data_IF_341149974171
#
_entry.id   IF_341149974171
#
_cell.length_a   1.000
_cell.length_b   1.000
_cell.length_c   1.000
_cell.angle_alpha   90.00
_cell.angle_beta   90.00
_cell.angle_gamma   90.00
#
_symmetry.space_group_name_H-M   'P 1'
#
loop_
_entity.id
_entity.type
_entity.pdbx_description
1 polymer ?
#
# COMPACT_ATOMS: atom_id res chain seq x y z
N UNK A 1 9.85 21.39 31.33
CA UNK A 1 9.34 20.84 31.14
C UNK A 1 9.60 20.96 31.25
N UNK A 2 9.68 21.03 32.10
CA UNK A 2 9.20 20.79 32.09
C UNK A 2 9.51 20.83 31.43
N UNK A 3 9.34 21.39 31.06
CA UNK A 3 8.83 20.99 30.44
C UNK A 3 8.70 21.02 29.25
N UNK A 4 8.25 22.02 28.54
CA UNK A 4 8.59 21.71 27.59
C UNK A 4 8.21 20.29 27.24
N UNK A 5 7.67 19.44 27.91
CA UNK A 5 7.03 17.83 27.92
C UNK A 5 6.05 17.69 27.26
N UNK A 6 5.35 18.91 27.34
CA UNK A 6 3.65 18.83 26.74
C UNK A 6 4.55 17.94 25.12
N UNK A 7 5.07 18.65 24.56
CA UNK A 7 5.65 18.31 23.17
C UNK A 7 5.96 17.37 23.29
N UNK A 8 5.95 15.93 23.88
CA UNK A 8 6.27 15.00 23.03
C UNK A 8 5.57 13.99 22.99
N UNK A 9 4.67 13.74 23.54
CA UNK A 9 3.23 12.76 22.54
C UNK A 9 2.96 13.65 21.45
N UNK A 10 3.41 14.52 20.88
CA UNK A 10 2.75 15.71 20.27
C UNK A 10 4.21 15.18 18.74
N UNK A 11 5.14 15.14 19.23
CA UNK A 11 6.53 15.02 18.28
C UNK A 11 6.56 13.73 17.80
N UNK A 12 6.06 12.45 19.01
CA UNK A 12 5.84 11.41 18.76
C UNK A 12 4.95 10.97 18.03
N UNK A 13 3.75 11.41 17.46
CA UNK A 13 2.18 11.13 16.92
C UNK A 13 2.84 11.06 15.38
N UNK A 14 2.23 10.35 14.65
CA UNK A 14 2.74 9.46 13.16
C UNK A 14 1.56 9.11 12.84
N UNK A 15 1.01 9.97 11.82
CA UNK A 15 -0.58 9.47 10.68
C UNK A 15 -0.13 7.71 10.58
N UNK A 16 -1.24 7.10 10.14
CA UNK A 16 -1.24 5.96 9.07
C UNK A 16 0.24 6.37 7.71
N UNK A 17 1.06 5.79 7.59
CA UNK A 17 1.42 5.56 6.39
C UNK A 17 1.71 4.00 6.27
N UNK A 18 0.81 3.62 4.94
CA UNK A 18 0.59 3.12 3.81
C UNK A 18 2.15 2.80 2.90
N UNK A 19 2.47 1.76 2.69
CA UNK A 19 3.85 1.45 1.66
C UNK A 19 3.70 0.12 1.37
N UNK A 20 3.76 0.01 -0.05
CA UNK A 20 4.02 -1.74 -0.84
C UNK A 20 5.42 -2.21 -0.96
N UNK A 21 5.43 -2.96 -0.96
CA UNK A 21 6.31 -4.09 -1.78
C UNK A 21 6.13 -4.08 -3.53
N UNK A 22 7.54 -4.42 -3.90
CA UNK A 22 7.11 -4.59 -5.23
C UNK A 22 6.64 -5.59 -5.61
N UNK A 23 5.06 -5.65 -6.64
CA UNK A 23 4.27 -6.93 -7.01
C UNK A 23 4.99 -7.86 -7.53
N UNK A 24 4.83 -9.06 -6.88
CA UNK A 24 5.25 -10.16 -7.07
C UNK A 24 4.18 -11.03 -7.62
N UNK A 25 4.46 -12.07 -9.63
CA UNK A 25 3.64 -12.57 -9.63
C UNK A 25 3.65 -13.81 -8.99
N UNK A 26 2.37 -14.76 -8.57
CA UNK A 26 2.04 -16.32 -8.05
C UNK A 26 1.13 -16.74 -9.25
N UNK A 27 2.60 -17.85 -9.55
CA UNK A 27 1.82 -18.55 -10.73
C UNK A 27 1.01 -19.81 -10.02
N UNK A 28 1.27 -19.83 -9.00
CA UNK A 28 -0.26 -21.04 -8.11
C UNK A 28 -1.40 -20.22 -8.71
N UNK A 29 -1.53 -18.72 -8.30
CA UNK A 29 -2.78 -18.53 -7.89
C UNK A 29 -3.12 -17.26 -9.17
N UNK A 30 -2.06 -17.05 -10.06
CA UNK A 30 -2.46 -16.77 -11.42
C UNK A 30 -2.87 -15.68 -11.10
N UNK A 31 -2.05 -14.87 -10.07
CA UNK A 31 -1.81 -13.26 -10.26
C UNK A 31 -1.10 -12.38 -9.23
N UNK A 32 -1.31 -11.28 -9.05
CA UNK A 32 0.02 -10.38 -8.37
C UNK A 32 -0.25 -10.13 -6.69
N UNK A 33 0.40 -10.76 -6.51
CA UNK A 33 0.73 -10.54 -4.80
C UNK A 33 1.23 -9.03 -4.42
N UNK A 34 0.48 -8.76 -3.65
CA UNK A 34 0.63 -7.16 -3.34
C UNK A 34 1.11 -6.97 -1.79
N UNK A 35 2.29 -7.00 -1.19
CA UNK A 35 2.29 -6.43 -0.21
C UNK A 35 2.54 -5.31 0.68
N UNK A 36 1.55 -4.75 1.68
CA UNK A 36 1.35 -3.42 1.87
C UNK A 36 1.06 -3.75 3.66
N UNK A 37 2.01 -2.35 3.89
CA UNK A 37 2.44 -2.53 5.70
C UNK A 37 2.22 -1.19 5.94
N UNK A 38 1.49 -0.39 6.80
CA UNK A 38 1.41 0.71 7.97
C UNK A 38 2.93 0.86 8.64
N UNK A 39 3.44 1.55 8.49
CA UNK A 39 4.57 2.16 8.75
C UNK A 39 4.35 3.00 9.63
N UNK A 40 2.81 3.91 9.94
CA UNK A 40 2.57 4.90 10.64
C UNK A 40 2.41 4.30 12.10
N UNK A 41 2.05 5.21 13.09
CA UNK A 41 2.01 4.78 14.43
C UNK A 41 -0.36 5.19 15.00
N UNK A 42 -0.58 5.03 13.38
CA UNK A 42 -2.10 5.26 13.81
C UNK A 42 -2.77 4.37 12.80
N UNK A 43 -3.95 3.70 13.21
CA UNK A 43 -5.07 3.02 12.57
C UNK A 43 -5.03 3.59 10.61
N UNK A 44 -4.86 2.68 9.55
CA UNK A 44 -4.92 3.79 8.32
C UNK A 44 -6.82 3.70 8.12
N UNK A 45 -7.36 4.83 7.49
CA UNK A 45 -8.09 4.97 7.24
C UNK A 45 -8.59 4.33 5.97
N UNK A 46 -9.81 4.38 5.68
CA UNK A 46 -10.61 3.82 4.53
C UNK A 46 -9.82 3.46 3.34
N UNK A 47 -9.32 2.32 2.65
CA UNK A 47 -8.16 2.87 1.64
C UNK A 47 -8.60 1.97 0.04
N UNK A 48 -8.47 2.28 -0.86
CA UNK A 48 -8.66 1.22 -2.25
C UNK A 48 -7.32 1.27 -2.65
N UNK A 49 -6.76 -0.02 -2.96
CA UNK A 49 -5.43 0.21 -3.84
C UNK A 49 -5.66 -0.50 -5.51
N UNK A 50 -5.11 0.33 -5.96
CA UNK A 50 -5.04 -0.12 -7.20
C UNK A 50 -3.33 -0.52 -7.71
N UNK A 51 -3.32 -1.77 -8.75
CA UNK A 51 -1.88 -1.38 -9.22
C UNK A 51 -1.86 -1.48 -10.95
N UNK A 52 -0.76 -0.77 -11.43
CA UNK A 52 -0.87 -0.32 -12.44
C UNK A 52 0.45 -1.02 -12.90
N UNK A 53 0.46 -2.31 -14.04
CA UNK A 53 1.76 -2.45 -14.19
C UNK A 53 1.66 -2.29 -16.18
N UNK A 54 3.15 -1.71 -16.33
CA UNK A 54 2.65 -1.58 -18.12
C UNK A 54 2.59 -0.29 -18.09
N UNK A 55 1.82 0.49 -17.48
CA UNK A 55 0.65 1.48 -17.62
C UNK A 55 -0.42 1.02 -17.78
N UNK A 56 -1.12 -0.56 -17.49
CA UNK A 56 -2.37 -0.57 -17.28
C UNK A 56 -2.62 -0.81 -16.47
N UNK A 57 -3.68 -0.53 -15.71
CA UNK A 57 -4.87 -0.18 -14.45
C UNK A 57 -5.21 -1.98 -14.10
N UNK A 58 -4.61 -2.60 -13.67
CA UNK A 58 -5.21 -4.00 -13.01
C UNK A 58 -6.39 -4.27 -12.74
N UNK A 59 -6.83 -3.11 -11.21
CA UNK A 59 -8.17 -3.36 -10.50
C UNK A 59 -7.75 -2.43 -9.60
N UNK A 60 -8.84 -1.88 -8.99
CA UNK A 60 -8.68 -1.22 -7.56
C UNK A 60 -9.58 -2.18 -6.52
N UNK A 61 -8.75 -2.22 -5.19
CA UNK A 61 -9.22 -3.33 -4.16
C UNK A 61 -9.47 -2.66 -3.10
N UNK A 62 -10.59 -3.10 -2.21
CA UNK A 62 -10.41 -1.84 -1.03
C UNK A 62 -9.20 -2.96 -0.16
N UNK A 63 -8.57 -1.97 0.80
CA UNK A 63 -7.75 -2.37 1.97
C UNK A 63 -8.21 -2.24 3.31
N UNK A 64 -8.70 -3.32 3.56
CA UNK A 64 -8.74 -3.25 5.41
C UNK A 64 -8.03 -2.33 6.19
N UNK A 65 -8.35 -1.93 7.31
CA UNK A 65 -7.86 -1.10 8.06
C UNK A 65 -6.97 -1.53 8.77
N UNK A 66 -5.54 -1.09 8.22
CA UNK A 66 -3.99 -1.63 8.66
C UNK A 66 -3.93 -0.92 10.51
N UNK A 67 -3.51 -1.58 11.22
CA UNK A 67 -3.12 -1.19 12.24
C UNK A 67 -1.42 -1.20 12.35
N UNK A 68 -0.90 0.25 13.46
CA UNK A 68 0.63 0.39 12.96
C UNK A 68 1.13 -0.98 12.71
N UNK A 69 1.78 -1.11 12.26
CA UNK A 69 3.36 -2.23 11.59
C UNK A 69 1.94 -3.52 11.18
N UNK A 70 1.11 -3.77 10.92
CA UNK A 70 0.42 -4.43 10.49
C UNK A 70 0.31 -4.71 8.62
N UNK A 71 0.79 -5.49 8.38
CA UNK A 71 0.94 -6.17 6.56
C UNK A 71 -0.36 -6.73 6.61
N UNK A 72 -0.72 -6.10 5.34
CA UNK A 72 -2.18 -7.02 4.20
C UNK A 72 -1.33 -7.41 3.12
N UNK A 73 -1.66 -8.61 2.90
CA UNK A 73 -1.37 -9.12 1.37
C UNK A 73 -2.54 -8.93 0.47
N UNK A 74 -2.53 -7.80 -0.48
CA UNK A 74 -3.57 -8.13 -1.92
C UNK A 74 -3.20 -8.87 -2.99
N UNK A 75 -4.35 -9.77 -3.26
CA UNK A 75 -4.26 -10.43 -4.77
C UNK A 75 -4.60 -10.27 -5.84
N UNK A 76 -4.37 -9.62 -7.04
CA UNK A 76 -4.72 -9.15 -7.65
C UNK A 76 -4.82 -9.88 -9.22
N UNK A 77 -6.15 -10.24 -9.20
CA UNK A 77 -6.21 -11.56 -11.09
C UNK A 77 -5.37 -10.48 -11.97
N UNK A 78 -4.54 -11.17 -12.59
CA UNK A 78 -4.19 -10.18 -13.95
C UNK A 78 -3.86 -11.51 -14.98
N UNK A 79 -4.33 -10.79 -16.31
CA UNK A 79 -4.74 -11.92 -17.69
C UNK A 79 -3.15 -11.64 -18.50
N UNK A 80 -2.48 -10.94 -17.48
CA UNK A 80 -1.10 -11.13 -18.25
C UNK A 80 -0.22 -11.58 -17.85
N UNK A 81 0.06 -12.56 -18.17
CA UNK A 81 1.22 -13.60 -18.39
C UNK A 81 2.70 -12.59 -18.28
N UNK A 82 2.63 -11.87 -16.48
CA UNK A 82 3.98 -11.06 -16.74
C UNK A 82 4.88 -12.43 -15.46
N UNK A 83 5.44 -12.71 -16.28
CA UNK A 83 6.64 -13.43 -15.82
C UNK A 83 7.36 -12.36 -16.22
N UNK A 84 7.89 -10.96 -16.38
CA UNK A 84 8.90 -10.71 -16.97
C UNK A 84 9.54 -9.76 -15.65
N UNK A 85 10.48 -9.98 -14.91
CA UNK A 85 11.41 -9.07 -14.47
C UNK A 85 11.36 -7.80 -14.73
N UNK A 86 11.70 -7.32 -15.64
CA UNK A 86 11.78 -5.87 -16.27
C UNK A 86 10.06 -4.99 -15.96
N UNK A 87 9.32 -5.44 -15.87
CA UNK A 87 7.77 -5.26 -16.12
C UNK A 87 7.77 -4.15 -14.46
N UNK A 88 7.06 -3.10 -15.21
CA UNK A 88 7.27 -1.63 -14.73
C UNK A 88 5.87 -1.72 -13.74
N UNK A 89 5.95 -1.58 -12.28
CA UNK A 89 4.48 -1.22 -11.50
C UNK A 89 4.58 -0.09 -10.67
N UNK A 90 3.36 -0.10 -10.58
CA UNK A 90 3.01 1.03 -9.55
C UNK A 90 2.15 0.88 -8.63
N UNK A 91 1.78 0.95 -7.32
CA UNK A 91 0.86 0.98 -6.27
C UNK A 91 0.36 1.96 -6.07
N UNK A 92 -0.64 2.56 -6.44
CA UNK A 92 -1.79 4.07 -6.30
C UNK A 92 -2.40 3.58 -4.82
N UNK A 93 -2.59 4.27 -4.23
CA UNK A 93 -3.41 4.82 -2.64
C UNK A 93 -4.53 5.95 -2.67
N UNK A 94 -5.82 5.03 -2.64
CA UNK A 94 -6.74 5.78 -2.91
C UNK A 94 -7.56 6.10 -1.69
N UNK A 95 -7.57 7.47 -1.02
CA UNK A 95 -8.89 7.38 0.05
C UNK A 95 -9.32 8.96 -0.65
N UNK A 96 -11.22 8.64 -0.37
CA UNK A 96 -11.94 9.07 -0.73
C UNK A 96 -12.48 9.50 -2.26
N UNK A 97 -11.40 8.58 -2.85
CA UNK A 97 -11.43 8.56 -3.98
C UNK A 97 -10.36 9.64 -4.92
N UNK A 98 -9.46 9.93 -3.92
CA UNK A 98 -8.37 11.03 -4.52
C UNK A 98 -6.79 10.04 -3.78
N UNK A 99 -6.12 10.00 -4.62
CA UNK A 99 -4.54 9.76 -4.84
C UNK A 99 -4.12 10.03 -3.71
N UNK A 100 -3.58 9.50 -3.01
CA UNK A 100 -2.88 10.06 -1.81
C UNK A 100 -1.28 9.18 -1.66
N UNK A 101 -1.32 8.24 -2.49
CA UNK A 101 0.62 8.00 -1.92
C UNK A 101 0.35 7.11 -3.29
N UNK A 102 1.81 6.86 -3.95
CA UNK A 102 2.17 6.30 -5.04
C UNK A 102 3.05 5.59 -4.81
N UNK A 103 3.58 4.06 -4.75
CA UNK A 103 4.81 3.73 -5.02
C UNK A 103 5.25 2.95 -6.40
N UNK A 104 6.15 3.60 -6.81
CA UNK A 104 7.04 2.83 -8.38
C UNK A 104 8.08 1.76 -8.00
N UNK A 105 7.77 1.08 -8.67
CA UNK A 105 9.12 0.14 -8.85
C UNK A 105 9.31 -0.37 -10.40
#
# INVERSE_FOLDING_TARGET
DRYGYARLPYVNYRPALLSARRPLFDKEKGGLKVEIQNFGLSASEPTEVEVICNGSSQRRIALKTLQPYEIECLMFDSDMLLSDDNASYEVVFFQEGKEVERNKF
#
